data_IF_879586932015
#
_entry.id   IF_879586932015
#
_cell.length_a   1.000
_cell.length_b   1.000
_cell.length_c   1.000
_cell.angle_alpha   90.00
_cell.angle_beta   90.00
_cell.angle_gamma   90.00
#
_symmetry.space_group_name_H-M   'P 1'
#
loop_
_entity.id
_entity.type
_entity.pdbx_description
1 polymer ?
#
# COMPACT_ATOMS: atom_id res chain seq x y z
N UNK A 1 -55.42 28.26 -26.08
CA UNK A 1 -55.85 27.39 -24.70
C UNK A 1 -54.70 25.59 -25.52
N UNK A 2 -53.76 25.33 -24.88
CA UNK A 2 -53.16 24.03 -25.15
C UNK A 2 -51.66 24.25 -24.42
N UNK A 3 -51.75 24.08 -23.03
CA UNK A 3 -50.50 23.55 -22.53
C UNK A 3 -49.65 22.42 -22.27
N UNK A 4 -49.02 21.92 -23.11
CA UNK A 4 -48.14 20.89 -22.73
C UNK A 4 -47.44 20.90 -21.74
N UNK A 5 -47.52 20.06 -20.82
CA UNK A 5 -46.86 20.11 -19.38
C UNK A 5 -45.89 18.85 -20.08
N UNK A 6 -44.71 19.78 -19.69
CA UNK A 6 -43.24 19.08 -20.28
C UNK A 6 -43.18 18.28 -18.76
N UNK A 7 -43.06 16.59 -19.40
CA UNK A 7 -42.34 15.65 -17.96
C UNK A 7 -40.84 16.06 -17.90
N UNK A 8 -40.68 16.95 -17.12
CA UNK A 8 -39.09 16.88 -16.50
C UNK A 8 -39.21 15.77 -15.72
N UNK A 9 -38.28 14.69 -16.46
CA UNK A 9 -38.26 13.68 -15.47
C UNK A 9 -36.62 13.88 -15.02
N UNK A 10 -36.54 14.72 -13.97
CA UNK A 10 -34.88 15.07 -13.18
C UNK A 10 -34.49 13.66 -12.97
N UNK A 11 -34.00 12.68 -13.73
CA UNK A 11 -33.04 11.43 -13.36
C UNK A 11 -32.24 11.98 -11.63
N UNK A 12 -32.79 12.23 -10.38
CA UNK A 12 -31.90 12.36 -9.55
C UNK A 12 -31.25 11.14 -9.25
N UNK A 13 -30.41 11.23 -10.04
CA UNK A 13 -29.02 10.48 -9.94
C UNK A 13 -28.58 10.50 -8.05
N UNK A 14 -29.26 9.18 -7.26
CA UNK A 14 -28.47 9.44 -5.86
C UNK A 14 -27.30 9.06 -5.74
N UNK A 15 -27.26 9.96 -5.05
CA UNK A 15 -25.69 10.13 -4.47
C UNK A 15 -25.19 8.66 -3.47
N UNK A 16 -24.61 8.09 -4.55
CA UNK A 16 -24.34 6.66 -4.33
C UNK A 16 -23.40 6.56 -2.71
N UNK A 17 -23.61 6.34 -1.59
CA UNK A 17 -22.89 6.34 -0.79
C UNK A 17 -21.42 5.50 -0.94
N UNK A 18 -20.30 6.17 -0.71
CA UNK A 18 -18.74 5.67 -1.34
C UNK A 18 -17.80 5.14 -0.20
N UNK A 19 -18.55 5.18 1.11
CA UNK A 19 -18.20 4.72 2.43
C UNK A 19 -18.13 3.39 2.75
N UNK A 20 -17.49 2.84 3.65
CA UNK A 20 -17.76 1.30 3.93
C UNK A 20 -18.69 1.35 4.77
N UNK A 21 -19.60 2.53 4.98
CA UNK A 21 -20.94 1.88 5.52
C UNK A 21 -22.19 1.22 4.26
N UNK A 22 -21.82 1.09 3.43
CA UNK A 22 -22.13 0.67 2.17
C UNK A 22 -21.27 -0.79 1.71
N UNK A 23 -21.81 -1.66 1.96
CA UNK A 23 -21.71 -3.73 2.12
C UNK A 23 -20.91 -3.66 0.85
N UNK A 24 -21.52 -3.29 -0.21
CA UNK A 24 -20.57 -3.26 -2.13
C UNK A 24 -19.36 -2.62 -1.73
N UNK A 25 -19.27 -1.00 -1.22
CA UNK A 25 -17.76 -0.47 -1.23
C UNK A 25 -17.07 -1.52 -0.52
N UNK A 26 -17.46 -2.08 0.86
CA UNK A 26 -16.56 -3.28 1.98
C UNK A 26 -15.84 -4.83 0.50
N UNK A 27 -16.97 -4.88 -0.18
CA UNK A 27 -17.14 -6.43 -1.27
C UNK A 27 -15.96 -5.96 -2.25
N UNK A 28 -15.59 -4.50 -3.04
CA UNK A 28 -15.32 -3.78 -4.11
C UNK A 28 -13.39 -3.38 -3.43
N UNK A 29 -13.29 -3.45 -2.30
CA UNK A 29 -12.08 -2.74 -1.27
C UNK A 29 -11.29 -4.52 -1.20
N UNK A 30 -12.18 -5.28 -0.86
CA UNK A 30 -11.69 -6.64 -1.03
C UNK A 30 -11.43 -7.33 -1.86
N UNK A 31 -11.90 -7.33 -2.72
CA UNK A 31 -11.98 -8.31 -4.36
C UNK A 31 -10.58 -7.42 -4.76
N UNK A 32 -10.37 -5.97 -4.80
CA UNK A 32 -8.87 -5.83 -5.08
C UNK A 32 -7.90 -6.25 -4.00
N UNK A 33 -8.04 -6.03 -2.84
CA UNK A 33 -7.14 -6.70 -1.99
C UNK A 33 -7.08 -8.12 -2.12
N UNK A 34 -7.84 -8.85 -2.43
CA UNK A 34 -7.79 -10.63 -2.53
C UNK A 34 -6.93 -10.39 -4.07
N UNK A 35 -7.36 -10.15 -5.20
CA UNK A 35 -6.11 -9.72 -6.47
C UNK A 35 -4.97 -9.46 -6.15
N UNK A 36 -4.86 -8.15 -5.38
CA UNK A 36 -3.10 -7.20 -4.76
C UNK A 36 -2.36 -8.20 -3.57
N UNK A 37 -2.97 -9.32 -3.22
CA UNK A 37 -1.87 -10.05 -2.49
C UNK A 37 -1.83 -11.31 -3.12
N UNK A 38 -2.73 -11.97 -3.79
CA UNK A 38 -2.13 -12.69 -5.10
C UNK A 38 -0.91 -12.90 -5.36
N UNK A 39 -1.28 -11.20 -6.23
CA UNK A 39 -0.03 -10.30 -6.89
C UNK A 39 1.78 -10.44 -6.35
N UNK A 40 1.37 -10.42 -5.12
CA UNK A 40 2.30 -9.99 -4.44
C UNK A 40 3.10 -11.28 -3.82
N UNK A 41 1.57 -12.25 -3.75
CA UNK A 41 2.87 -13.47 -3.23
C UNK A 41 3.39 -14.17 -4.57
N UNK A 42 2.85 -13.92 -6.03
CA UNK A 42 3.18 -14.62 -7.20
C UNK A 42 4.75 -13.81 -7.39
N UNK A 43 4.85 -12.97 -7.13
CA UNK A 43 5.86 -12.24 -6.78
C UNK A 43 6.88 -12.22 -5.73
N UNK A 44 6.69 -12.67 -4.72
CA UNK A 44 7.46 -13.04 -3.68
C UNK A 44 7.97 -14.18 -3.86
N UNK A 45 7.17 -15.25 -4.83
CA UNK A 45 7.54 -16.80 -5.27
C UNK A 45 8.81 -16.73 -6.48
N UNK A 46 8.43 -15.43 -7.06
CA UNK A 46 9.86 -15.50 -7.93
C UNK A 46 11.03 -14.52 -7.93
N UNK A 47 10.88 -14.22 -6.61
CA UNK A 47 12.17 -13.56 -6.10
C UNK A 47 13.62 -14.63 -5.51
N UNK A 48 13.93 -15.39 -6.06
CA UNK A 48 14.82 -16.36 -6.55
C UNK A 48 16.08 -16.08 -6.85
N UNK A 49 17.41 -16.34 -6.34
CA UNK A 49 18.65 -15.79 -7.24
C UNK A 49 18.69 -16.36 -8.80
N UNK A 50 19.12 -15.02 -9.38
CA UNK A 50 18.81 -14.97 -10.89
C UNK A 50 17.79 -14.26 -11.77
N UNK A 51 16.44 -14.27 -10.45
CA UNK A 51 15.26 -13.66 -11.17
C UNK A 51 15.58 -12.05 -11.47
N UNK A 52 15.24 -11.85 -12.51
CA UNK A 52 15.05 -10.29 -13.08
C UNK A 52 14.05 -9.26 -12.66
N UNK A 53 14.51 -7.95 -12.31
CA UNK A 53 13.02 -7.42 -11.82
C UNK A 53 12.46 -7.01 -12.80
N UNK A 54 12.63 -6.68 -13.50
CA UNK A 54 11.78 -5.99 -14.98
C UNK A 54 10.85 -7.06 -15.67
N UNK A 55 11.04 -8.51 -15.72
CA UNK A 55 10.59 -9.63 -15.56
C UNK A 55 9.70 -10.07 -14.14
N UNK A 56 9.91 -9.62 -12.70
CA UNK A 56 9.07 -9.77 -12.15
C UNK A 56 7.72 -8.67 -12.29
N UNK A 57 8.24 -7.12 -12.41
CA UNK A 57 7.23 -5.93 -12.35
C UNK A 57 6.09 -7.16 -13.41
N UNK A 58 6.44 -7.03 -14.58
CA UNK A 58 5.23 -7.84 -15.55
C UNK A 58 5.32 -8.80 -15.08
N UNK A 59 5.23 -9.46 -14.49
CA UNK A 59 4.55 -10.78 -14.42
C UNK A 59 3.20 -10.17 -13.59
N UNK A 60 3.61 -9.43 -12.11
CA UNK A 60 3.31 -9.08 -11.62
C UNK A 60 1.85 -7.99 -12.33
N UNK A 61 1.97 -7.24 -13.07
CA UNK A 61 1.41 -6.37 -13.87
C UNK A 61 0.17 -7.23 -14.63
N UNK A 62 0.95 -8.25 -15.38
CA UNK A 62 0.18 -9.00 -15.98
C UNK A 62 -0.67 -9.96 -15.17
N UNK A 63 -0.89 -10.54 -14.00
CA UNK A 63 -1.40 -11.43 -13.00
C UNK A 63 -2.65 -10.20 -12.76
N UNK A 64 -2.42 -9.08 -12.21
CA UNK A 64 -3.34 -8.22 -11.67
C UNK A 64 -4.21 -7.89 -12.94
N UNK A 65 -3.99 -7.77 -14.14
CA UNK A 65 -4.69 -7.22 -15.21
C UNK A 65 -5.43 -8.35 -15.50
N UNK A 66 -5.07 -9.64 -15.56
CA UNK A 66 -5.89 -11.08 -15.87
C UNK A 66 -7.10 -11.18 -14.64
N UNK A 67 -6.02 -11.04 -13.81
CA UNK A 67 -7.70 -11.47 -12.55
C UNK A 67 -8.76 -10.74 -12.08
N UNK A 68 -8.27 -9.31 -12.81
CA UNK A 68 -9.36 -8.74 -12.76
C UNK A 68 -10.27 -8.63 -13.99
N UNK A 69 -10.14 -9.01 -14.74
CA UNK A 69 -10.71 -9.65 -16.20
C UNK A 69 -11.70 -10.45 -15.59
N UNK A 70 -11.71 -11.21 -14.84
CA UNK A 70 -12.40 -12.34 -14.48
C UNK A 70 -13.58 -11.84 -13.53
N UNK A 71 -13.70 -10.78 -12.85
CA UNK A 71 -14.65 -10.23 -11.86
C UNK A 71 -15.12 -9.34 -12.15
N UNK A 72 -16.22 -9.00 -11.61
CA UNK A 72 -17.04 -7.60 -12.59
C UNK A 72 -17.44 -7.70 -13.59
N UNK A 73 -17.84 -8.33 -14.46
CA UNK A 73 -17.66 -8.34 -16.07
C UNK A 73 -19.49 -7.40 -16.80
N UNK A 74 -20.29 -7.82 -16.18
CA UNK A 74 -21.53 -7.18 -15.87
C UNK A 74 -21.73 -6.05 -16.07
N UNK A 75 -22.34 -4.76 -16.75
CA UNK A 75 -22.32 -3.78 -16.98
C UNK A 75 -23.20 -3.43 -15.55
N UNK A 76 -23.05 -2.23 -14.69
CA UNK A 76 -23.61 -1.60 -14.22
C UNK A 76 -24.17 -0.42 -14.24
N UNK A 77 -25.51 -0.27 -14.00
CA UNK A 77 -25.86 1.41 -14.53
C UNK A 77 -25.63 1.32 -16.01
N UNK A 78 -25.30 0.30 -17.00
CA UNK A 78 -24.68 0.12 -18.19
C UNK A 78 -23.40 0.61 -18.69
N UNK A 79 -22.35 0.75 -17.70
CA UNK A 79 -21.15 1.42 -17.40
C UNK A 79 -20.69 0.07 -17.10
N UNK A 80 -19.55 0.15 -18.10
CA UNK A 80 -18.68 -1.21 -17.58
C UNK A 80 -17.41 -0.78 -16.20
N UNK A 81 -17.59 -1.83 -15.57
CA UNK A 81 -16.35 -1.55 -14.10
C UNK A 81 -15.22 -1.00 -15.05
N UNK A 82 -14.64 -0.19 -13.87
CA UNK A 82 -13.15 0.22 -14.12
C UNK A 82 -12.64 -0.75 -13.28
N UNK A 83 -11.47 -0.95 -13.54
CA UNK A 83 -10.66 -2.28 -13.02
C UNK A 83 -9.66 -2.31 -12.85
N UNK A 84 -8.65 -3.04 -12.51
CA UNK A 84 -6.99 -3.02 -12.85
C UNK A 84 -5.78 -2.13 -11.60
N UNK A 85 -4.98 -1.47 -12.26
CA UNK A 85 -3.66 -1.33 -11.30
C UNK A 85 -3.86 -0.47 -11.06
N UNK A 86 -3.82 -0.08 -9.17
CA UNK A 86 -4.00 1.07 -8.61
C UNK A 86 -2.47 1.60 -8.16
N UNK A 87 -1.34 0.46 -7.56
CA UNK A 87 0.02 1.24 -8.04
C UNK A 87 0.91 0.14 -8.90
N UNK A 88 1.62 1.01 -10.09
CA UNK A 88 2.66 0.05 -10.90
C UNK A 88 3.19 -1.11 -9.38
N UNK A 89 3.50 -2.33 -9.93
CA UNK A 89 4.79 -3.42 -9.43
C UNK A 89 6.24 -2.36 -9.50
N UNK A 90 6.36 -2.37 -8.41
CA UNK A 90 7.91 -1.97 -7.89
C UNK A 90 8.43 -2.65 -6.80
N UNK A 91 9.56 -3.04 -7.29
CA UNK A 91 10.39 -3.91 -6.71
C UNK A 91 11.61 -3.27 -6.33
N UNK A 92 12.35 -3.08 -5.04
CA UNK A 92 13.41 -2.26 -4.67
C UNK A 92 14.25 -2.56 -3.61
N UNK A 93 15.61 -3.20 -4.26
CA UNK A 93 16.77 -4.24 -4.07
C UNK A 93 17.57 -3.20 -2.78
N UNK A 94 17.74 -3.66 -1.63
CA UNK A 94 18.98 -3.19 -0.52
C UNK A 94 18.57 -1.94 -0.12
N UNK A 95 19.32 -1.27 -0.67
CA UNK A 95 19.53 0.48 0.05
C UNK A 95 18.40 1.09 -0.75
N UNK A 96 18.22 0.64 -1.71
CA UNK A 96 16.87 1.22 -2.90
C UNK A 96 15.58 1.57 -2.08
N UNK A 97 14.62 2.63 -1.28
CA UNK A 97 13.94 2.91 -0.55
C UNK A 97 12.22 2.41 -1.71
N UNK A 98 12.11 2.59 -2.36
CA UNK A 98 11.24 2.72 -3.13
C UNK A 98 11.04 2.76 -4.57
N UNK A 99 9.69 2.69 -5.33
CA UNK A 99 9.34 3.29 -6.84
C UNK A 99 10.20 2.49 -7.63
N UNK A 100 11.52 1.69 -7.94
CA UNK A 100 12.01 1.42 -8.65
C UNK A 100 10.99 0.38 -9.47
N UNK A 101 10.93 0.82 -10.67
CA UNK A 101 9.85 -0.03 -12.01
C UNK A 101 10.73 -0.10 -13.02
N UNK A 102 11.32 -0.36 -13.15
CA UNK A 102 11.89 -0.69 -14.60
C UNK A 102 10.98 -0.47 -15.96
N UNK A 103 11.36 0.04 -17.17
CA UNK A 103 10.87 0.27 -18.53
C UNK A 103 10.94 -0.76 -19.54
N UNK A 104 12.85 -0.96 -19.40
CA UNK A 104 13.86 -1.46 -20.17
C UNK A 104 14.97 -2.74 -19.51
N UNK A 105 15.59 -2.60 -20.22
CA UNK A 105 16.64 -3.42 -19.37
C UNK A 105 17.94 -2.96 -19.85
N UNK A 106 18.34 -1.55 -19.31
CA UNK A 106 19.62 -0.79 -19.55
C UNK A 106 20.50 -1.07 -18.56
N UNK A 107 22.04 -1.07 -18.75
CA UNK A 107 23.06 -1.08 -17.31
C UNK A 107 22.05 -0.54 -16.12
N UNK A 108 21.79 0.76 -16.51
CA UNK A 108 21.40 1.20 -14.90
C UNK A 108 20.03 0.56 -14.52
N UNK A 109 18.87 0.18 -14.84
CA UNK A 109 17.89 -0.15 -14.87
C UNK A 109 17.67 -1.75 -14.93
N UNK A 110 18.74 -2.48 -14.92
CA UNK A 110 18.88 -4.56 -15.38
C UNK A 110 19.47 -4.42 -13.95
N UNK A 111 18.61 -5.26 -13.18
CA UNK A 111 18.49 -5.37 -11.94
C UNK A 111 18.07 -7.26 -11.86
N UNK A 112 19.20 -8.12 -11.31
CA UNK A 112 18.94 -9.16 -11.44
C UNK A 112 19.21 -9.42 -9.88
N UNK A 113 18.71 -10.09 -9.32
CA UNK A 113 18.34 -10.65 -7.78
C UNK A 113 19.51 -12.31 -7.22
N UNK A 114 19.97 -11.62 -6.28
CA UNK A 114 21.18 -12.39 -5.82
C UNK A 114 20.64 -13.00 -4.46
N UNK A 115 20.99 -14.15 -4.25
CA UNK A 115 20.78 -14.46 -2.75
C UNK A 115 20.99 -13.45 -1.42
N UNK A 116 20.60 -13.24 -0.71
CA UNK A 116 20.43 -12.60 0.64
C UNK A 116 20.08 -10.95 0.16
N UNK A 117 19.81 -10.94 -1.09
CA UNK A 117 19.58 -9.81 -1.39
C UNK A 117 18.26 -9.30 -0.52
N UNK A 118 17.98 -7.79 -0.09
CA UNK A 118 16.25 -7.63 0.60
C UNK A 118 15.63 -7.11 -0.61
N UNK A 119 14.63 -7.64 -0.77
CA UNK A 119 13.47 -7.10 -1.71
C UNK A 119 12.02 -6.83 -1.68
N UNK A 120 12.02 -5.34 -1.19
CA UNK A 120 10.72 -4.99 -1.16
C UNK A 120 9.81 -4.95 -2.22
N UNK A 121 8.93 -5.31 -2.31
CA UNK A 121 7.87 -5.57 -3.26
C UNK A 121 6.56 -4.91 -2.97
N UNK A 122 6.13 -3.70 -3.83
CA UNK A 122 4.83 -2.80 -3.48
C UNK A 122 4.12 -2.38 -5.04
N UNK A 123 2.86 -2.88 -4.89
CA UNK A 123 1.72 -3.21 -5.54
C UNK A 123 0.89 -2.69 -5.16
N UNK A 124 -0.50 -2.37 -6.36
CA UNK A 124 -1.36 -2.37 -5.90
C UNK A 124 -3.10 -2.49 -7.17
N UNK A 125 -4.14 -2.74 -6.62
CA UNK A 125 -5.25 -3.28 -7.39
C UNK A 125 -6.55 -2.29 -6.63
N UNK A 126 -7.31 -1.82 -8.08
CA UNK A 126 -8.75 -1.18 -7.68
C UNK A 126 -9.85 -1.98 -8.24
N UNK A 127 -10.89 -1.63 -7.62
CA UNK A 127 -12.43 -2.37 -8.35
C UNK A 127 -12.80 -1.18 -8.39
N UNK A 128 -13.46 -0.07 -9.23
CA UNK A 128 -14.31 0.90 -9.22
C UNK A 128 -13.54 2.11 -8.55
N UNK A 129 -12.13 2.02 -8.69
CA UNK A 129 -11.49 3.08 -7.82
C UNK A 129 -11.21 3.08 -5.97
N UNK A 130 -12.28 1.92 -5.85
CA UNK A 130 -11.44 1.17 -4.03
C UNK A 130 -10.12 0.20 -4.17
N UNK A 131 -9.35 0.91 -3.89
CA UNK A 131 -8.09 0.45 -4.13
C UNK A 131 -7.56 -0.17 -2.77
N UNK A 132 -6.60 -1.70 -2.89
CA UNK A 132 -6.13 -2.20 -2.09
C UNK A 132 -4.46 -2.03 -2.38
N UNK A 133 -3.97 -1.48 -2.07
CA UNK A 133 -2.54 -1.56 -1.49
C UNK A 133 -1.85 -2.10 -0.80
N UNK A 134 -0.40 -2.49 -1.13
CA UNK A 134 0.48 -3.37 -0.54
C UNK A 134 1.76 -3.42 -0.60
N UNK A 135 2.47 -4.09 0.25
CA UNK A 135 3.97 -3.85 0.16
C UNK A 135 4.50 -4.89 1.23
N UNK A 136 5.93 -5.30 0.48
CA UNK A 136 5.76 -6.58 1.54
C UNK A 136 7.47 -6.46 1.56
N UNK A 137 8.07 -6.86 2.36
CA UNK A 137 9.61 -7.43 2.32
C UNK A 137 9.92 -8.93 2.70
N UNK A 138 10.95 -9.33 1.56
CA UNK A 138 11.24 -10.77 1.25
C UNK A 138 13.05 -10.24 1.41
N UNK A 139 13.79 -11.61 2.14
CA UNK A 139 15.02 -11.82 1.50
C UNK A 139 15.37 -13.03 0.26
N UNK A 140 15.41 -11.90 -0.79
CA UNK A 140 16.06 -13.54 -1.95
C UNK A 140 16.29 -15.09 -1.81
N UNK A 141 15.84 -15.48 -1.50
CA UNK A 141 16.16 -17.42 -1.60
C UNK A 141 15.63 -18.42 -2.48
N UNK A 142 16.22 -19.25 -2.90
CA UNK A 142 15.56 -20.45 -3.79
C UNK A 142 14.68 -20.96 -2.91
N UNK A 143 14.08 -21.02 -1.90
CA UNK A 143 13.12 -21.44 -1.14
C UNK A 143 11.73 -20.59 -1.27
N UNK A 144 11.87 -19.56 -1.83
CA UNK A 144 10.51 -18.51 -1.64
C UNK A 144 9.28 -19.67 -1.81
N UNK A 145 9.58 -20.02 -2.89
CA UNK A 145 7.98 -20.66 -3.31
C UNK A 145 7.81 -21.53 -2.37
N UNK A 146 8.61 -22.20 -1.92
CA UNK A 146 8.38 -23.29 -0.70
C UNK A 146 7.55 -22.83 0.61
N UNK A 147 8.12 -21.50 0.78
CA UNK A 147 7.92 -20.99 2.02
C UNK A 147 6.27 -20.22 2.03
N UNK A 148 6.09 -19.92 0.96
CA UNK A 148 4.87 -19.16 0.60
C UNK A 148 3.86 -19.61 0.00
N UNK A 149 3.89 -20.88 -0.85
CA UNK A 149 3.10 -21.86 -1.01
C UNK A 149 2.46 -22.72 -0.40
N UNK A 150 1.40 -23.18 0.28
CA UNK A 150 0.93 -23.74 1.50
C UNK A 150 1.10 -25.51 0.95
N UNK A 151 2.18 -25.81 0.59
CA UNK A 151 2.11 -26.87 0.02
C UNK A 151 3.76 -27.68 0.65
N UNK A 152 4.61 -27.05 1.07
CA UNK A 152 5.50 -27.16 1.65
C UNK A 152 6.21 -27.30 3.31
N UNK A 153 5.35 -27.84 3.94
CA UNK A 153 5.56 -28.50 5.20
C UNK A 153 6.93 -28.63 5.24
N UNK A 154 8.21 -27.95 6.26
CA UNK A 154 9.09 -28.27 6.00
C UNK A 154 10.74 -27.40 5.77
N UNK A 155 10.62 -26.89 4.47
CA UNK A 155 11.65 -25.65 3.94
C UNK A 155 11.45 -24.19 4.77
N UNK A 156 12.85 -23.87 5.21
CA UNK A 156 12.64 -22.32 6.07
C UNK A 156 13.95 -21.86 5.12
N UNK A 157 13.91 -19.96 4.67
CA UNK A 157 14.72 -19.11 4.23
C UNK A 157 15.76 -19.46 5.32
N UNK A 158 17.36 -19.91 4.39
CA UNK A 158 18.40 -19.46 5.00
C UNK A 158 18.56 -18.49 6.81
N UNK A 159 18.75 -18.40 7.95
CA UNK A 159 18.90 -17.80 8.62
C UNK A 159 19.96 -16.21 8.18
N UNK A 160 18.55 -15.50 8.69
CA UNK A 160 18.93 -13.97 8.07
C UNK A 160 19.41 -13.37 9.45
N UNK A 161 20.65 -12.38 9.65
CA UNK A 161 21.20 -12.20 11.08
C UNK A 161 21.76 -10.74 10.34
N UNK A 162 22.31 -10.26 11.93
CA UNK A 162 22.76 -8.41 11.75
C UNK A 162 21.80 -7.74 11.11
N UNK A 163 22.40 -6.66 10.59
CA UNK A 163 21.47 -5.68 10.21
C UNK A 163 20.24 -5.85 9.55
N UNK A 164 20.55 -6.92 8.51
CA UNK A 164 19.09 -7.55 7.68
C UNK A 164 17.79 -7.81 8.82
N UNK A 165 18.42 -8.47 9.89
CA UNK A 165 17.58 -9.08 10.27
C UNK A 165 16.71 -8.12 11.01
N UNK A 166 17.58 -7.24 11.88
CA UNK A 166 17.22 -5.98 12.37
C UNK A 166 16.03 -4.79 12.30
N UNK A 167 16.30 -4.40 10.55
CA UNK A 167 15.48 -3.67 9.93
C UNK A 167 14.04 -4.66 9.31
N UNK A 168 14.34 -5.63 8.88
CA UNK A 168 12.94 -6.56 9.15
C UNK A 168 12.53 -6.22 10.08
N UNK A 169 13.17 -6.81 11.37
CA UNK A 169 11.84 -6.54 12.65
C UNK A 169 11.99 -5.46 13.10
N UNK A 170 12.31 -4.32 12.79
CA UNK A 170 11.88 -2.87 13.46
C UNK A 170 10.83 -2.75 12.20
N UNK A 171 10.80 -2.84 11.22
CA UNK A 171 9.58 -2.35 10.03
C UNK A 171 8.17 -3.52 10.54
N UNK A 172 8.48 -4.90 10.78
CA UNK A 172 7.57 -5.57 11.06
C UNK A 172 6.83 -4.96 12.31
N UNK A 173 7.45 -4.99 13.35
CA UNK A 173 7.35 -4.80 14.60
C UNK A 173 6.18 -3.01 15.10
N UNK A 174 6.87 -2.17 13.87
CA UNK A 174 6.04 -0.80 13.48
C UNK A 174 4.66 -1.03 12.78
N UNK A 175 5.20 -2.01 11.74
CA UNK A 175 3.81 -2.14 11.08
C UNK A 175 2.79 -2.76 12.61
N UNK A 176 3.00 -4.03 12.78
CA UNK A 176 1.89 -4.68 14.30
C UNK A 176 1.22 -3.62 15.20
N UNK A 177 2.48 -2.99 15.63
CA UNK A 177 1.85 -1.85 15.91
C UNK A 177 1.37 -0.74 15.49
N UNK A 178 1.69 -0.32 14.69
CA UNK A 178 0.52 0.48 14.38
C UNK A 178 -0.92 -0.35 13.53
N UNK A 179 -1.12 -1.48 12.73
CA UNK A 179 -2.36 -2.42 12.93
C UNK A 179 -3.28 -2.23 14.25
N UNK A 180 -2.91 -2.13 15.71
CA UNK A 180 -2.87 -2.05 16.71
C UNK A 180 -4.27 -0.80 16.96
N UNK A 181 -3.15 0.38 17.06
CA UNK A 181 -3.41 1.68 16.93
C UNK A 181 -4.38 2.49 15.66
N UNK A 182 -4.36 2.18 14.59
CA UNK A 182 -5.33 2.73 13.55
C UNK A 182 -6.66 2.40 13.71
N UNK A 183 -7.37 2.66 14.64
CA UNK A 183 -9.10 2.74 14.76
C UNK A 183 -9.87 3.82 15.02
N UNK A 184 -11.25 3.78 14.80
CA UNK A 184 -11.98 5.08 15.21
C UNK A 184 -11.63 5.36 16.80
N UNK A 185 -11.52 6.58 17.33
CA UNK A 185 -10.99 7.32 18.02
C UNK A 185 -9.57 7.91 18.10
N UNK A 186 -8.50 6.93 17.86
CA UNK A 186 -7.14 7.68 18.02
C UNK A 186 -6.60 8.39 17.04
N UNK A 187 -5.43 9.36 17.38
CA UNK A 187 -4.59 10.17 16.81
C UNK A 187 -4.18 10.26 15.70
N UNK A 188 -3.82 10.48 14.74
CA UNK A 188 -2.90 10.36 13.66
C UNK A 188 -1.46 10.60 14.36
N UNK A 189 -1.14 11.37 15.39
CA UNK A 189 0.74 11.68 15.95
C UNK A 189 0.71 10.31 16.65
N UNK A 190 -0.05 9.77 17.37
CA UNK A 190 0.48 8.75 17.98
C UNK A 190 0.92 7.49 17.36
N UNK A 191 0.45 7.33 15.71
CA UNK A 191 1.30 6.17 14.71
C UNK A 191 2.76 6.51 14.54
N UNK A 192 3.13 8.12 14.12
CA UNK A 192 4.14 8.65 13.86
C UNK A 192 4.99 8.25 15.24
N UNK A 193 5.18 8.63 16.31
CA UNK A 193 5.63 8.22 17.72
C UNK A 193 5.87 6.92 18.13
N UNK A 194 4.88 5.85 17.71
CA UNK A 194 5.14 4.46 17.71
C UNK A 194 6.02 3.43 16.63
N UNK A 195 6.10 4.43 15.49
CA UNK A 195 6.94 4.09 14.55
C UNK A 195 8.21 4.21 15.08
N UNK A 196 8.96 5.17 15.17
CA UNK A 196 9.75 5.97 15.89
C UNK A 196 10.40 4.78 16.87
N UNK A 197 9.71 4.51 17.86
CA UNK A 197 10.09 4.03 19.03
C UNK A 197 10.37 2.48 18.21
N UNK A 198 9.49 1.98 17.66
CA UNK A 198 9.68 0.33 17.27
C UNK A 198 10.92 0.52 16.25
N UNK A 199 11.31 1.59 15.89
CA UNK A 199 12.70 1.34 14.88
C UNK A 199 13.74 1.24 15.84
N UNK A 200 13.60 2.45 16.42
CA UNK A 200 14.49 2.70 17.66
C UNK A 200 15.43 1.23 18.41
N UNK A 201 13.96 0.07 18.70
CA UNK A 201 14.32 -0.89 19.50
C UNK A 201 15.55 -1.73 18.87
N UNK A 202 15.62 -1.60 17.36
CA UNK A 202 16.88 -2.41 16.54
C UNK A 202 17.65 -1.63 16.16
N UNK A 203 17.86 -0.32 16.39
CA UNK A 203 18.98 0.88 16.20
C UNK A 203 18.11 0.96 14.93
N UNK A 204 17.30 1.23 14.34
CA UNK A 204 16.73 1.52 12.71
C UNK A 204 16.41 2.72 12.96
N UNK A 205 16.31 3.34 11.22
CA UNK A 205 15.35 4.80 11.82
C UNK A 205 14.30 4.90 10.46
N UNK A 206 13.03 5.54 10.49
CA UNK A 206 11.87 5.17 9.66
C UNK A 206 12.76 6.25 8.59
N UNK A 207 12.35 6.25 7.38
CA UNK A 207 12.73 6.96 6.00
C UNK A 207 11.48 8.27 6.19
N UNK A 208 12.14 9.35 5.76
CA UNK A 208 11.93 10.35 5.73
C UNK A 208 11.20 10.68 4.63
N UNK A 209 9.79 11.44 4.45
CA UNK A 209 8.98 11.65 3.87
C UNK A 209 7.87 10.86 3.52
N UNK A 210 8.08 9.55 3.90
CA UNK A 210 6.94 8.42 3.39
C UNK A 210 5.32 9.04 4.41
N UNK A 211 4.54 8.93 4.02
CA UNK A 211 3.29 9.18 4.23
C UNK A 211 2.76 7.98 3.98
N UNK A 212 1.68 7.65 5.00
CA UNK A 212 0.62 6.59 5.14
C UNK A 212 -0.83 7.59 4.73
N UNK A 213 -1.67 6.82 3.80
CA UNK A 213 -2.58 7.39 3.67
C UNK A 213 -4.18 7.52 3.72
N UNK A 214 -4.94 8.20 4.03
CA UNK A 214 -6.65 7.91 3.83
C UNK A 214 -7.03 7.80 2.35
N UNK A 215 -7.63 5.98 2.02
CA UNK A 215 -7.55 5.89 0.77
C UNK A 215 -9.28 6.47 0.49
N UNK A 216 -9.75 6.81 -1.10
CA UNK A 216 -11.36 6.87 -0.98
C UNK A 216 -11.43 6.02 -2.72
N UNK A 217 -12.52 6.23 -3.11
CA UNK A 217 -12.66 5.91 -4.44
C UNK A 217 -12.11 6.62 -5.24
N UNK A 218 -10.90 6.49 -6.27
CA UNK A 218 -9.95 6.90 -7.27
C UNK A 218 -9.12 7.90 -6.51
N UNK A 219 -8.90 7.71 -5.28
CA UNK A 219 -7.56 8.60 -4.44
C UNK A 219 -6.47 7.41 -3.71
N UNK A 220 -6.02 7.45 -3.99
CA UNK A 220 -4.66 6.73 -2.92
C UNK A 220 -3.93 7.53 -2.47
N UNK A 221 -4.09 8.75 -2.24
CA UNK A 221 -3.68 9.74 -1.64
C UNK A 221 -4.25 10.79 -0.93
N UNK A 222 -5.33 10.60 0.18
CA UNK A 222 -5.98 11.52 0.49
C UNK A 222 -5.52 12.48 1.63
N UNK A 223 -6.24 13.52 1.86
CA UNK A 223 -5.66 14.46 2.49
C UNK A 223 -5.41 14.32 4.01
N UNK A 224 -6.19 13.41 4.29
CA UNK A 224 -5.68 12.51 5.91
C UNK A 224 -4.34 11.73 5.53
N UNK A 225 -3.34 11.86 6.30
CA UNK A 225 -2.02 11.24 5.95
C UNK A 225 -1.51 11.55 7.50
N UNK A 226 -0.34 10.68 7.39
CA UNK A 226 0.76 10.71 8.59
C UNK A 226 2.05 10.15 8.08
N UNK A 227 3.27 10.56 8.55
CA UNK A 227 4.31 10.23 8.14
C UNK A 227 4.89 9.35 9.32
N UNK A 228 5.81 8.61 8.62
CA UNK A 228 6.56 7.53 9.36
C UNK A 228 7.32 7.88 10.47
N UNK A 229 7.91 9.18 10.73
CA UNK A 229 9.19 9.48 11.01
C UNK A 229 8.29 11.45 11.30
N UNK A 230 8.69 12.15 12.42
CA UNK A 230 8.23 13.68 12.50
C UNK A 230 9.27 14.44 11.50
N UNK A 231 8.54 14.90 10.20
CA UNK A 231 9.02 15.82 9.43
C UNK A 231 9.88 16.88 10.06
N UNK A 232 11.66 16.74 9.46
CA UNK A 232 12.42 17.50 9.41
C UNK A 232 12.31 19.46 9.49
N UNK A 233 12.88 20.12 10.02
CA UNK A 233 12.69 21.50 9.31
C UNK A 233 12.64 22.13 8.06
N UNK A 234 11.22 22.70 7.68
CA UNK A 234 11.19 23.08 6.37
C UNK A 234 10.47 22.23 5.84
N UNK A 235 9.97 20.89 6.49
CA UNK A 235 9.01 19.96 5.25
C UNK A 235 7.62 20.46 6.09
N UNK A 236 6.59 20.07 5.09
CA UNK A 236 5.17 20.25 5.64
C UNK A 236 4.92 19.03 6.99
N UNK A 237 4.00 19.64 7.42
CA UNK A 237 3.65 18.83 8.75
C UNK A 237 2.59 18.22 8.60
N UNK A 238 1.82 17.02 8.20
CA UNK A 238 0.51 16.31 8.01
C UNK A 238 -0.58 17.33 9.25
N UNK A 239 -1.43 17.45 9.12
CA UNK A 239 -2.31 18.21 10.02
C UNK A 239 -2.62 16.98 10.64
N UNK A 240 -2.77 16.98 12.17
CA UNK A 240 -3.45 16.15 13.22
C UNK A 240 -4.83 16.09 12.84
N UNK A 241 -5.64 14.42 12.69
CA UNK A 241 -6.41 14.39 12.85
C UNK A 241 -6.88 12.58 13.69
N UNK A 242 -8.38 12.67 13.49
CA UNK A 242 -8.57 11.58 14.51
C UNK A 242 -8.65 10.35 13.47
N UNK A 243 -8.91 9.29 13.03
CA UNK A 243 -9.53 8.00 12.92
C UNK A 243 -10.83 7.95 12.92
N UNK A 244 -11.62 7.74 12.15
CA UNK A 244 -12.86 8.13 11.96
C UNK A 244 -13.61 6.63 11.37
N UNK A 245 -14.82 5.97 11.75
CA UNK A 245 -15.28 4.79 11.41
C UNK A 245 -15.80 4.85 9.91
N UNK A 246 -16.17 3.66 9.23
CA UNK A 246 -16.30 3.96 7.79
C UNK A 246 -15.14 4.45 6.99
N UNK A 247 -14.00 4.69 7.38
CA UNK A 247 -12.40 5.20 6.50
C UNK A 247 -11.51 3.91 6.51
N UNK A 248 -10.86 4.34 5.09
CA UNK A 248 -10.18 3.18 4.63
C UNK A 248 -8.71 3.76 4.67
N UNK A 249 -7.65 3.26 5.22
CA UNK A 249 -6.01 3.56 4.96
C UNK A 249 -5.16 2.76 4.95
N UNK A 250 -4.23 3.23 3.52
CA UNK A 250 -3.07 2.37 3.16
C UNK A 250 -1.77 3.10 4.02
N UNK A 251 -1.85 2.22 5.06
CA UNK A 251 -0.86 2.00 6.31
C UNK A 251 0.65 1.85 5.71
N UNK A 252 1.98 2.65 5.26
CA UNK A 252 3.23 2.30 4.75
C UNK A 252 4.51 2.77 5.37
N UNK A 253 5.51 1.42 6.04
CA UNK A 253 5.98 1.36 7.00
C UNK A 253 7.11 1.34 6.25
N UNK A 254 8.45 2.23 6.29
CA UNK A 254 9.45 1.95 5.61
C UNK A 254 10.92 2.68 6.52
N UNK A 255 11.72 1.60 6.92
CA UNK A 255 12.75 1.54 7.97
C UNK A 255 14.16 1.01 7.27
N UNK A 256 14.72 2.50 7.27
CA UNK A 256 16.29 2.04 7.37
C UNK A 256 17.19 1.29 8.38
N UNK A 257 18.42 1.12 7.97
CA UNK A 257 19.29 0.77 8.67
C UNK A 257 20.42 1.78 8.90
N UNK A 258 20.22 2.59 8.05
CA UNK A 258 21.11 4.06 8.19
C UNK A 258 20.64 5.42 8.59
N UNK A 259 20.37 6.17 7.61
CA UNK A 259 20.01 7.68 8.99
C UNK A 259 19.02 8.05 8.07
N UNK A 260 17.71 7.64 7.52
CA UNK A 260 16.31 7.39 7.19
C UNK A 260 16.54 8.68 6.57
N UNK A 261 17.66 9.40 6.08
CA UNK A 261 17.85 10.14 4.70
C UNK A 261 17.93 9.86 3.33
N UNK A 262 16.94 9.63 2.30
CA UNK A 262 17.35 9.06 1.07
C UNK A 262 17.44 10.49 0.10
N UNK A 263 18.24 9.77 -1.09
CA UNK A 263 18.72 10.90 -1.77
C UNK A 263 18.40 10.11 -3.08
N UNK A 264 18.26 11.29 -4.26
CA UNK A 264 17.93 11.01 -5.42
C UNK A 264 19.11 10.35 -6.00
N UNK A 265 18.23 9.37 -7.35
CA UNK A 265 19.78 8.69 -7.87
C UNK A 265 19.77 9.36 -8.95
N UNK A 266 20.66 8.60 -9.82
CA UNK A 266 20.70 8.94 -11.56
C UNK A 266 19.51 7.82 -12.36
N UNK A 267 18.86 7.10 -11.62
CA UNK A 267 17.73 6.72 -12.50
C UNK A 267 16.50 7.47 -12.30
N UNK A 268 16.18 8.00 -13.86
CA UNK A 268 14.84 8.83 -14.30
C UNK A 268 13.33 7.58 -13.50
N UNK A 269 12.79 8.52 -13.19
CA UNK A 269 11.33 8.50 -12.70
C UNK A 269 10.36 7.76 -13.78
N UNK A 270 10.28 6.36 -13.49
CA UNK A 270 9.39 5.06 -14.30
C UNK A 270 7.91 5.47 -13.78
N UNK A 271 7.60 5.70 -12.78
CA UNK A 271 6.48 5.88 -12.22
C UNK A 271 5.64 7.62 -11.97
N UNK A 272 4.39 7.56 -12.42
CA UNK A 272 4.18 8.91 -12.38
C UNK A 272 2.37 8.89 -11.71
N UNK A 273 1.97 10.29 -11.58
CA UNK A 273 0.53 10.35 -10.97
C UNK A 273 0.00 11.87 -11.86
N UNK A 274 -0.87 11.30 -12.22
CA UNK A 274 -1.52 12.64 -12.64
C UNK A 274 -1.77 14.00 -12.34
N UNK A 275 -1.78 14.77 -12.22
CA UNK A 275 -1.72 16.37 -11.67
C UNK A 275 -3.06 16.74 -12.05
N UNK A 276 -4.51 15.64 -11.09
CA UNK A 276 -5.98 16.13 -11.88
C UNK A 276 -6.32 17.49 -11.68
N UNK A 277 -5.23 18.67 -10.67
CA UNK A 277 -5.96 19.95 -10.64
C UNK A 277 -5.18 21.11 -11.84
N UNK A 278 -4.71 20.50 -12.25
CA UNK A 278 -3.55 21.20 -13.61
C UNK A 278 -3.77 20.61 -15.13
N UNK A 279 -4.43 21.78 -15.98
CA UNK A 279 -4.72 21.34 -16.94
C UNK A 279 -4.12 22.11 -17.94
N UNK A 280 -3.57 21.56 -18.88
CA UNK A 280 -2.81 22.32 -20.29
C UNK A 280 -2.94 21.11 -21.21
N UNK A 281 -3.16 21.95 -22.35
CA UNK A 281 -3.08 21.06 -23.38
C UNK A 281 -1.87 21.30 -24.42
N UNK A 282 -0.72 19.58 -24.63
CA UNK A 282 0.36 19.65 -25.07
C UNK A 282 0.30 20.14 -26.40
N UNK A 283 1.29 20.79 -27.03
CA UNK A 283 1.50 21.18 -28.22
C UNK A 283 1.93 20.17 -29.23
N UNK A 284 2.38 19.41 -29.03
CA UNK A 284 3.25 17.99 -29.98
C UNK A 284 1.72 17.50 -30.04
N UNK A 285 1.71 16.55 -31.22
CA UNK A 285 0.90 15.47 -31.30
C UNK A 285 1.02 14.39 -30.25
N UNK A 286 2.44 13.85 -30.38
CA UNK A 286 2.68 12.91 -29.80
C UNK A 286 2.73 13.37 -27.87
N UNK A 287 2.35 14.15 -27.69
CA UNK A 287 2.21 14.07 -25.95
C UNK A 287 0.70 14.62 -25.92
N UNK A 288 0.29 15.04 -26.71
CA UNK A 288 -1.40 14.80 -26.66
C UNK A 288 -1.88 13.85 -27.03
N UNK A 289 -1.24 12.71 -27.78
CA UNK A 289 -1.71 11.14 -27.77
C UNK A 289 -1.37 10.47 -26.88
N UNK A 290 -0.10 10.44 -25.94
CA UNK A 290 0.20 10.27 -24.50
C UNK A 290 -0.66 11.03 -23.27
N UNK A 291 -1.11 12.17 -23.27
CA UNK A 291 -2.23 12.26 -22.39
C UNK A 291 -3.37 11.74 -22.55
N UNK A 292 -4.09 11.42 -23.72
CA UNK A 292 -5.32 11.34 -24.09
C UNK A 292 -4.97 9.54 -23.30
N UNK A 293 -3.96 9.05 -23.92
CA UNK A 293 -3.76 7.59 -23.33
C UNK A 293 -4.28 7.45 -21.59
N UNK A 294 -3.36 8.32 -20.77
CA UNK A 294 -2.74 8.61 -19.48
C UNK A 294 -4.17 8.84 -19.18
N UNK A 295 -5.19 9.78 -19.54
CA UNK A 295 -6.57 9.86 -19.23
C UNK A 295 -7.57 8.95 -19.43
N UNK A 296 -6.94 8.10 -20.40
CA UNK A 296 -8.42 6.93 -20.21
C UNK A 296 -8.03 5.66 -19.21
N UNK A 297 -6.63 5.47 -19.27
CA UNK A 297 -6.23 4.04 -18.53
C UNK A 297 -6.06 4.31 -17.34
N UNK A 298 -5.62 5.72 -16.43
CA UNK A 298 -5.17 6.06 -15.50
C UNK A 298 -5.40 7.76 -15.04
N UNK A 299 -6.50 7.56 -15.20
CA UNK A 299 -7.51 9.54 -15.15
C UNK A 299 -6.97 9.99 -13.55
N UNK A 300 -6.60 9.07 -12.40
CA UNK A 300 -6.03 9.18 -11.09
C UNK A 300 -5.29 8.75 -10.17
N UNK A 301 -4.85 7.31 -10.93
CA UNK A 301 -3.99 6.37 -10.04
C UNK A 301 -2.81 6.39 -11.08
N UNK A 302 -1.86 5.86 -10.06
CA UNK A 302 -0.17 6.16 -10.56
C UNK A 302 -0.57 4.91 -11.46
N UNK A 303 0.66 5.11 -12.25
CA UNK A 303 0.86 4.35 -13.50
C UNK A 303 2.58 4.41 -13.72
N UNK A 304 2.70 3.52 -14.33
CA UNK A 304 4.35 2.83 -14.76
C UNK A 304 4.40 3.18 -16.41
N UNK A 305 5.58 3.77 -16.98
CA UNK A 305 5.67 3.60 -18.55
C UNK A 305 5.81 2.51 -19.10
N UNK A 306 5.67 1.67 -18.30
CA UNK A 306 5.79 0.09 -18.76
C UNK A 306 4.13 -0.40 -19.51
N UNK A 307 3.31 0.56 -18.93
CA UNK A 307 2.16 0.09 -19.01
C UNK A 307 1.67 1.54 -20.87
N UNK A 308 2.51 1.08 -21.56
CA UNK A 308 2.38 2.06 -22.97
C UNK A 308 2.90 1.21 -24.01
N UNK A 309 2.38 1.52 -25.23
CA UNK A 309 3.17 0.58 -26.17
C UNK A 309 3.61 1.26 -27.34
N UNK A 310 3.40 2.20 -27.30
CA UNK A 310 4.38 3.63 -28.06
C UNK A 310 5.43 4.54 -26.85
N UNK A 311 6.68 3.38 -27.46
CA UNK A 311 7.88 4.35 -26.58
C UNK A 311 7.85 5.54 -27.42
N UNK A 312 8.11 5.84 -28.52
CA UNK A 312 8.02 7.41 -29.24
C UNK A 312 7.04 8.49 -28.25
N UNK A 313 6.01 8.21 -28.54
CA UNK A 313 5.03 9.13 -27.74
C UNK A 313 5.25 9.01 -25.94
N UNK A 314 5.35 7.77 -25.76
CA UNK A 314 6.04 8.05 -23.75
C UNK A 314 6.86 9.15 -23.93
N UNK A 315 8.29 8.60 -24.58
CA UNK A 315 9.82 9.90 -24.54
C UNK A 315 9.01 10.94 -24.41
N UNK A 316 8.81 11.33 -25.63
CA UNK A 316 8.01 13.32 -26.09
C UNK A 316 7.38 13.24 -25.19
N UNK A 317 6.34 12.61 -24.67
CA UNK A 317 4.74 13.20 -24.01
C UNK A 317 5.34 13.23 -22.30
N UNK A 318 5.85 12.15 -21.77
CA UNK A 318 6.53 12.22 -20.17
C UNK A 318 7.37 13.64 -20.34
N UNK A 319 8.32 13.94 -20.86
CA UNK A 319 9.04 15.23 -20.74
C UNK A 319 8.31 16.34 -21.40
N UNK A 320 7.28 16.56 -22.10
CA UNK A 320 6.61 17.84 -21.98
C UNK A 320 5.72 17.66 -20.71
N UNK A 321 5.05 16.76 -20.85
CA UNK A 321 3.72 16.86 -19.42
C UNK A 321 4.51 16.96 -17.64
N UNK A 322 5.64 16.49 -17.97
CA UNK A 322 6.31 17.17 -16.46
C UNK A 322 6.93 18.49 -16.30
N UNK A 323 7.12 19.02 -17.66
CA UNK A 323 7.18 20.73 -17.87
C UNK A 323 6.30 21.36 -17.49
N UNK A 324 5.29 20.90 -17.96
CA UNK A 324 3.75 21.59 -17.46
C UNK A 324 3.65 20.88 -16.67
N UNK A 325 3.86 20.22 -15.37
CA UNK A 325 3.35 19.77 -14.18
C UNK A 325 1.83 19.09 -14.27
N UNK A 326 1.79 18.21 -15.11
CA UNK A 326 0.75 17.46 -15.27
C UNK A 326 0.93 16.00 -14.68
N UNK A 327 1.90 16.21 -14.50
CA UNK A 327 2.31 14.49 -13.55
C UNK A 327 3.04 14.98 -12.49
N UNK A 328 3.19 14.23 -11.34
CA UNK A 328 3.52 13.61 -10.49
C UNK A 328 4.46 12.84 -10.55
N UNK A 329 6.21 12.81 -10.10
CA UNK A 329 6.84 11.49 -10.24
C UNK A 329 7.33 10.95 -9.07
N UNK A 330 6.93 9.74 -9.10
CA UNK A 330 7.61 8.65 -7.75
C UNK A 330 9.39 8.36 -7.93
N UNK A 331 9.67 9.25 -7.80
CA UNK A 331 11.63 9.14 -8.38
C UNK A 331 11.78 7.84 -7.17
N UNK A 332 12.73 7.57 -7.57
CA UNK A 332 13.50 6.13 -7.42
C UNK A 332 14.55 7.16 -6.31
N UNK A 333 14.44 6.66 -4.72
CA UNK A 333 15.28 7.07 -3.99
C UNK A 333 16.34 6.08 -3.53
N UNK A 334 17.40 6.51 -2.81
CA UNK A 334 18.07 5.42 -2.15
C UNK A 334 18.57 5.96 -0.65
N UNK A 335 19.31 5.43 0.19
CA UNK A 335 19.71 5.13 1.32
C UNK A 335 21.13 4.98 0.93
N UNK A 336 22.30 5.41 1.47
CA UNK A 336 23.91 5.12 1.43
C UNK A 336 23.86 3.71 0.67
N UNK A 337 25.31 3.51 0.25
CA UNK A 337 25.36 2.21 -0.09
C UNK A 337 25.78 1.70 0.93
N UNK A 338 25.58 0.08 1.24
CA UNK A 338 25.69 -0.76 2.07
C UNK A 338 24.65 -0.99 3.46
N UNK A 339 23.86 0.46 3.27
CA UNK A 339 22.70 -0.41 4.24
C UNK A 339 21.60 -0.55 3.51
N UNK A 340 20.27 -0.97 4.41
CA UNK A 340 19.38 -1.91 3.90
C UNK A 340 18.14 -1.06 4.13
N UNK A 341 16.63 -1.40 3.57
CA UNK A 341 16.07 -0.70 3.82
C UNK A 341 14.90 -2.13 3.69
N UNK A 342 13.62 -1.74 4.60
CA UNK A 342 12.25 -2.61 4.86
C UNK A 342 11.08 -2.14 4.43
N UNK A 343 10.23 -2.30 3.85
CA UNK A 343 8.83 -1.60 3.09
C UNK A 343 7.79 -2.65 4.17
N UNK A 344 6.64 -2.51 4.98
CA UNK A 344 5.46 -2.97 4.94
C UNK A 344 4.36 -1.82 4.63
N UNK A 345 3.38 -2.51 3.63
CA UNK A 345 2.55 -1.82 3.63
C UNK A 345 1.02 -2.68 3.42
N UNK A 346 -0.11 -1.87 4.06
CA UNK A 346 -1.04 -2.57 4.10
C UNK A 346 -2.24 -1.43 4.26
N UNK A 347 -3.16 -2.48 3.74
CA UNK A 347 -5.01 -1.57 3.44
C UNK A 347 -5.84 -2.05 4.87
N UNK A 348 -5.97 -0.99 5.56
CA UNK A 348 -7.16 -1.48 6.56
C UNK A 348 -8.39 -0.49 6.24
N UNK A 349 -9.70 -1.37 6.79
CA UNK A 349 -10.82 -0.91 6.92
C UNK A 349 -11.46 -0.73 8.01
N UNK A 350 -11.78 0.25 8.30
CA UNK A 350 -12.58 0.98 9.93
C UNK A 350 -13.53 0.61 10.20
N UNK A 351 -13.95 -0.52 9.96
CA UNK A 351 -15.41 -0.75 10.03
C UNK A 351 -16.30 -0.47 11.61
N UNK A 352 -17.64 -0.50 11.62
CA UNK A 352 -18.39 -0.09 12.85
C UNK A 352 -18.01 -1.16 13.82
N UNK A 353 -17.94 -2.53 12.97
CA UNK A 353 -17.29 -3.81 13.69
C UNK A 353 -16.04 -3.74 14.38
N UNK A 354 -14.74 -2.96 13.99
CA UNK A 354 -13.91 -3.36 14.08
C UNK A 354 -12.83 -2.59 13.04
N UNK A 355 -11.27 -2.50 13.13
CA UNK A 355 -10.61 -2.80 11.99
C UNK A 355 -10.10 -4.11 11.44
N UNK A 356 -10.15 -3.73 9.83
CA UNK A 356 -9.63 -5.30 9.22
C UNK A 356 -8.82 -4.67 8.46
N UNK A 357 -7.31 -6.01 8.76
CA UNK A 357 -6.20 -5.95 7.53
C UNK A 357 -7.14 -6.43 6.33
N UNK A 358 -6.86 -5.41 5.03
CA UNK A 358 -7.37 -6.71 3.88
C UNK A 358 -6.21 -7.04 3.12
N UNK A 359 -5.15 -6.20 3.26
CA UNK A 359 -4.12 -6.41 2.20
C UNK A 359 -3.01 -7.22 3.36
N UNK A 360 -1.55 -7.91 2.83
CA UNK A 360 -0.50 -8.24 3.33
C UNK A 360 -0.61 -9.10 3.74
N UNK A 361 0.83 -9.79 3.62
CA UNK A 361 0.82 -11.05 4.46
C UNK A 361 1.52 -11.73 5.53
N UNK A 362 1.32 -12.46 6.19
CA UNK A 362 1.93 -12.81 7.76
C UNK A 362 3.56 -12.69 7.59
N UNK A 363 4.44 -12.34 8.78
CA UNK A 363 5.85 -12.25 8.35
C UNK A 363 5.91 -14.20 8.60
N UNK A 364 6.30 -14.71 7.78
CA UNK A 364 6.64 -16.51 8.06
C UNK A 364 7.24 -16.76 8.47
N UNK A 365 8.71 -16.51 8.10
CA UNK A 365 10.29 -16.17 8.15
C UNK A 365 10.53 -15.55 9.15
N UNK A 366 9.75 -15.26 10.03
CA UNK A 366 9.78 -14.36 11.60
C UNK A 366 10.91 -15.18 12.50
N UNK A 367 10.83 -16.41 12.27
CA UNK A 367 11.78 -17.49 13.45
C UNK A 367 13.11 -17.29 12.81
N UNK A 368 13.20 -17.18 11.22
CA UNK A 368 14.66 -16.98 10.98
C UNK A 368 15.18 -16.03 10.90
N UNK A 369 14.35 -14.92 11.41
CA UNK A 369 15.51 -13.82 11.53
C UNK A 369 15.89 -13.48 12.89
N UNK A 370 17.01 -13.76 13.06
CA UNK A 370 17.87 -13.76 14.43
C UNK A 370 18.61 -12.27 14.26
N UNK A 371 18.41 -11.55 14.98
CA UNK A 371 18.47 -9.91 15.43
C UNK A 371 19.28 -10.25 16.87
N UNK A 372 19.86 -9.17 17.18
CA UNK A 372 20.73 -8.79 18.70
C UNK A 372 19.95 -7.82 19.16
N UNK A 373 19.24 -7.63 18.53
CA UNK A 373 17.75 -6.57 19.87
C UNK A 373 16.48 -7.68 19.22
N UNK A 374 15.90 -7.10 20.36
CA UNK A 374 14.37 -7.10 21.15
C UNK A 374 13.77 -6.25 21.58
N UNK A 375 12.46 -5.93 21.46
CA UNK A 375 11.56 -4.84 22.15
C UNK A 375 11.45 -4.75 23.56
N UNK A 376 12.21 -4.05 24.31
CA UNK A 376 12.48 -3.28 25.57
C UNK A 376 11.34 -2.60 26.10
N UNK A 377 11.35 -1.94 25.55
CA UNK A 377 9.92 -0.81 25.85
C UNK A 377 8.60 -1.90 26.46
N UNK A 378 8.19 -0.98 27.70
CA UNK A 378 7.25 -2.05 28.03
C UNK A 378 5.77 -1.39 27.15
N UNK A 379 5.59 0.07 27.35
CA UNK A 379 4.29 -0.15 26.87
C UNK A 379 4.55 -0.24 25.32
N UNK A 380 4.89 -0.19 24.43
CA UNK A 380 5.24 -1.15 23.23
C UNK A 380 5.10 -2.56 23.23
N UNK A 381 5.73 -3.27 24.32
CA UNK A 381 5.18 -4.99 24.61
C UNK A 381 3.74 -4.61 24.90
N UNK A 382 3.60 -3.95 25.64
CA UNK A 382 1.81 -4.11 25.79
C UNK A 382 1.07 -3.81 25.03
N UNK A 383 1.44 -2.84 23.95
CA UNK A 383 0.52 -2.48 23.06
C UNK A 383 0.63 -3.78 21.68
N UNK A 384 1.73 -4.27 21.45
CA UNK A 384 1.97 -5.64 20.85
C UNK A 384 1.24 -6.88 21.30
N UNK A 385 0.95 -7.09 22.73
CA UNK A 385 0.64 -8.23 23.09
C UNK A 385 -1.26 -8.28 23.33
N UNK A 386 -1.58 -6.71 22.92
CA UNK A 386 -2.98 -6.63 22.53
C UNK A 386 -3.41 -7.67 21.25
N UNK A 387 -4.80 -7.92 21.05
CA UNK A 387 -5.58 -8.34 20.13
C UNK A 387 -5.60 -7.33 18.69
N UNK A 388 -5.53 -7.39 17.43
CA UNK A 388 -5.75 -7.20 16.46
C UNK A 388 -7.27 -6.30 16.12
N UNK A 389 -8.34 -7.36 16.96
CA UNK A 389 -9.39 -7.24 16.61
C UNK A 389 -9.77 -7.89 18.14
N UNK A 390 -9.81 -7.08 18.91
CA UNK A 390 -10.70 -7.36 20.23
C UNK A 390 -12.38 -7.62 19.74
N UNK A 391 -12.28 -8.92 20.08
CA UNK A 391 -14.18 -9.31 20.36
C UNK A 391 -15.15 -8.36 21.33
N UNK A 392 -15.55 -8.13 21.08
CA UNK A 392 -16.44 -7.24 22.40
C UNK A 392 -17.02 -8.22 23.17
N UNK A 393 -16.22 -8.17 23.94
CA UNK A 393 -17.33 -8.56 24.94
C UNK A 393 -18.80 -8.03 25.47
N UNK A 394 -19.52 -8.65 25.09
CA UNK A 394 -21.19 -8.86 25.31
C UNK A 394 -21.23 -8.26 27.12
N UNK A 395 -21.09 -7.04 27.31
CA UNK A 395 -22.08 -6.65 29.10
C UNK A 395 -22.87 -7.62 28.83
N UNK A 396 -22.71 -8.62 29.93
CA UNK A 396 -23.98 -9.43 30.80
C UNK A 396 -24.51 -8.06 31.77
N UNK A 397 -25.67 -7.83 31.25
CA UNK A 397 -26.40 -7.16 31.87
C UNK A 397 -26.89 -7.77 33.12
N UNK A 398 -26.47 -7.45 34.28
CA UNK A 398 -26.49 -7.71 35.72
C UNK A 398 -28.29 -7.10 35.77
N UNK A 399 -29.14 -8.78 35.95
CA UNK A 399 -30.07 -8.74 36.55
C UNK A 399 -30.23 -9.07 37.89
N UNK A 400 -31.06 -7.64 38.31
CA UNK A 400 -30.83 -7.23 39.37
C UNK A 400 -31.85 -8.45 40.56
N UNK A 401 -31.71 -8.86 41.62
CA UNK A 401 -31.95 -9.82 42.31
C UNK A 401 -33.50 -9.32 42.66
N UNK A 402 -34.45 -9.76 42.42
CA UNK A 402 -35.77 -10.44 43.21
C UNK A 402 -35.25 -10.74 44.11
N UNK A 403 -35.75 -10.46 45.55
CA UNK A 403 -35.78 -9.97 46.69
C UNK A 403 -37.14 -11.61 47.30
N UNK A 404 -36.96 -12.80 47.75
CA UNK A 404 -37.48 -13.67 48.05
C UNK A 404 -38.37 -13.18 49.80
N UNK A 405 -39.07 -12.57 49.71
CA UNK A 405 -40.53 -12.56 50.47
C UNK A 405 -40.80 -13.56 51.02
N UNK A 406 -40.61 -13.93 52.46
CA UNK A 406 -41.09 -15.37 52.70
C UNK A 406 -42.70 -15.16 53.20
N UNK A 407 -43.20 -16.04 53.56
CA UNK A 407 -44.87 -15.71 53.13
C UNK A 407 -44.57 -16.98 54.57
N UNK A 408 -45.43 -17.03 55.80
CA UNK A 408 -45.17 -17.85 56.98
C UNK A 408 -46.38 -19.68 57.13
N UNK A 409 -44.92 -19.78 57.24
CA UNK A 409 -45.64 -21.05 58.36
C UNK A 409 -44.71 -21.97 59.16
#
# INVERSE_FOLDING_TARGET
MATLADSACSDVETEQVQDLSNPDVVTKYRTAADIANGALKKVICGCVPGADVYALCKLSDAYITEACSKVYNKKENGKKMEKGIAFPTCISVNETCGHFSPVDETPETNRVLVEGDIVKIDLGCHVDGYSGVVAYTVVCDAVLPSVFEASAAGKAVAHISGRKADVIKACWTAAEACMRLVKAGHKSTDLTKTIELAAKQYNCIPVQGVLSHQLKRYVIEGSKCFAGVAPGPGEDKPEEFEFEVNEVYGVDIVISTGEGKVRGTVIKPTVYKRAVDRTYILKSQLGRHFMSEVQNKYPTLPFSLRGFSDDRACKVGVAEAMRHELLHPYPVMTEKQGEYVAQFKFTLLLLPTGTKKVTGLPLVYEKELKSSHSVEDESLKALLATSVNPKKLKKRAQAGKKEDGANDA
#
